data_IF_224578367184
#
_entry.id   IF_224578367184
#
_cell.length_a   1.000
_cell.length_b   1.000
_cell.length_c   1.000
_cell.angle_alpha   90.00
_cell.angle_beta   90.00
_cell.angle_gamma   90.00
#
_symmetry.space_group_name_H-M   'P 1'
#
loop_
_entity.id
_entity.type
_entity.pdbx_description
1 polymer ?
#
# COMPACT_ATOMS: atom_id res chain seq x y z
N UNK A 1 -1.50 -13.54 2.93
CA UNK A 1 -3.74 -13.94 3.00
C UNK A 1 -3.37 -14.49 4.59
N UNK A 2 -3.24 -15.11 5.06
CA UNK A 2 -3.12 -15.43 6.78
C UNK A 2 -3.19 -14.36 7.64
N UNK A 3 -3.22 -12.82 7.37
CA UNK A 3 -3.02 -12.25 8.48
C UNK A 3 -4.64 -11.50 7.75
N UNK A 4 -5.13 -11.49 6.53
CA UNK A 4 -6.33 -11.21 5.85
C UNK A 4 -7.46 -12.34 6.43
N UNK A 5 -7.40 -13.70 6.80
CA UNK A 5 -8.35 -14.37 7.67
C UNK A 5 -8.29 -14.41 8.83
N UNK A 6 -7.40 -13.70 9.33
CA UNK A 6 -7.08 -13.88 10.65
C UNK A 6 -7.85 -12.66 11.31
N UNK A 7 -7.92 -11.44 10.52
CA UNK A 7 -9.02 -10.29 10.28
C UNK A 7 -10.11 -10.43 10.19
N UNK A 8 -10.51 -11.13 9.19
CA UNK A 8 -11.52 -11.26 8.84
C UNK A 8 -12.82 -12.61 9.96
N UNK A 9 -11.99 -13.13 10.33
CA UNK A 9 -12.29 -13.93 11.58
C UNK A 9 -12.91 -13.22 13.01
N UNK A 10 -12.43 -11.28 12.74
CA UNK A 10 -12.73 -10.84 14.18
C UNK A 10 -13.99 -9.85 13.30
N UNK A 11 -14.60 -10.01 12.57
CA UNK A 11 -15.86 -9.56 11.73
C UNK A 11 -14.98 -8.08 11.71
N UNK A 12 -13.67 -8.10 11.38
CA UNK A 12 -13.54 -6.62 10.48
C UNK A 12 -13.07 -7.07 9.11
N UNK A 13 -13.00 -5.29 8.51
CA UNK A 13 -12.01 -5.58 7.71
C UNK A 13 -10.83 -5.20 6.98
N UNK A 14 -10.39 -5.61 6.56
CA UNK A 14 -8.96 -5.86 6.14
C UNK A 14 -8.32 -4.96 4.89
N UNK A 15 -7.62 -4.16 5.32
CA UNK A 15 -7.25 -2.76 4.62
C UNK A 15 -5.69 -2.90 4.66
N UNK A 16 -5.04 -3.33 2.93
CA UNK A 16 -4.15 -3.30 2.10
C UNK A 16 -3.23 -2.21 2.11
N UNK A 17 -2.10 -1.50 2.29
CA UNK A 17 -1.99 -0.16 1.78
C UNK A 17 -0.56 -0.42 1.60
N UNK A 18 -0.04 0.20 -0.03
CA UNK A 18 1.23 -0.20 -0.35
C UNK A 18 0.90 0.85 -1.42
N UNK A 19 2.56 1.04 -1.75
CA UNK A 19 2.84 1.76 -3.43
C UNK A 19 3.83 0.77 -4.28
N UNK A 20 3.59 -0.35 -3.77
CA UNK A 20 4.46 -1.44 -4.69
C UNK A 20 3.66 -2.90 -5.90
N UNK A 21 3.06 -2.28 -6.89
CA UNK A 21 1.96 -2.63 -7.79
C UNK A 21 2.74 -4.49 -7.99
N UNK A 22 3.71 -4.76 -7.76
CA UNK A 22 4.00 -5.87 -8.09
C UNK A 22 3.16 -7.18 -6.92
N UNK A 23 3.77 -6.38 -5.68
CA UNK A 23 3.06 -7.11 -4.44
C UNK A 23 1.58 -7.35 -4.64
N UNK A 24 0.97 -6.09 -5.20
CA UNK A 24 -0.74 -6.18 -5.07
C UNK A 24 -0.99 -7.29 -6.44
N UNK A 25 0.18 -6.99 -7.25
CA UNK A 25 -0.65 -8.15 -8.54
C UNK A 25 -0.12 -9.50 -7.98
N UNK A 26 1.18 -9.78 -7.03
CA UNK A 26 1.45 -11.27 -6.86
C UNK A 26 0.40 -11.79 -5.86
N UNK A 27 -0.41 -10.72 -5.35
CA UNK A 27 -1.44 -11.09 -4.18
C UNK A 27 -3.10 -11.48 -5.19
N UNK A 28 -3.32 -10.63 -6.22
CA UNK A 28 -4.41 -10.43 -5.94
C UNK A 28 -4.48 -11.79 -7.67
N UNK A 29 -3.45 -11.52 -8.59
CA UNK A 29 -3.75 -12.48 -9.85
C UNK A 29 -2.86 -14.11 -9.68
N UNK A 30 -2.21 -14.13 -8.89
CA UNK A 30 -1.66 -15.11 -8.50
C UNK A 30 -2.84 -16.38 -7.64
N UNK A 31 -2.41 -17.69 -8.86
CA UNK A 31 -3.75 -18.66 -9.21
C UNK A 31 -4.01 -19.52 -7.64
N UNK A 32 -2.45 -19.60 -6.79
CA UNK A 32 -2.23 -20.05 -5.54
C UNK A 32 -3.12 -19.44 -4.67
N UNK A 33 -3.33 -17.87 -4.47
CA UNK A 33 -4.27 -17.18 -3.40
C UNK A 33 -5.84 -17.19 -3.94
N UNK A 34 -5.67 -17.53 -5.49
CA UNK A 34 -7.00 -17.29 -5.67
C UNK A 34 -8.08 -16.49 -5.28
N UNK A 35 -7.25 -15.06 -5.44
CA UNK A 35 -8.10 -14.06 -4.24
C UNK A 35 -8.67 -13.35 -4.73
N UNK A 36 -9.38 -12.98 -6.26
CA UNK A 36 -10.57 -12.09 -6.42
C UNK A 36 -11.84 -13.40 -6.52
N UNK A 37 -11.81 -14.33 -6.21
CA UNK A 37 -12.40 -15.31 -5.99
C UNK A 37 -13.14 -15.30 -4.81
N UNK A 38 -12.25 -15.80 -3.78
CA UNK A 38 -12.27 -15.67 -1.97
C UNK A 38 -12.58 -14.13 -1.37
N UNK A 39 -12.17 -13.06 -1.56
CA UNK A 39 -12.76 -11.70 -1.37
C UNK A 39 -13.44 -10.78 -2.19
N UNK A 40 -14.26 -10.22 -1.75
CA UNK A 40 -15.18 -9.49 -2.64
C UNK A 40 -14.28 -7.79 -2.29
N UNK A 41 -13.43 -7.55 -2.87
CA UNK A 41 -12.58 -6.57 -3.06
C UNK A 41 -12.67 -5.25 -3.23
N UNK A 42 -12.52 -4.20 -2.64
CA UNK A 42 -12.72 -2.55 -2.90
C UNK A 42 -11.50 -1.66 -3.52
N UNK A 43 -10.92 -1.70 -4.47
CA UNK A 43 -9.71 -0.46 -4.86
C UNK A 43 -9.91 1.08 -4.71
N UNK A 44 -8.93 1.58 -4.02
CA UNK A 44 -9.17 2.77 -4.09
C UNK A 44 -7.73 3.20 -4.28
N UNK A 45 -8.01 4.32 -5.61
CA UNK A 45 -6.50 4.67 -6.13
C UNK A 45 -6.51 6.07 -5.19
N UNK A 46 -5.60 6.37 -4.85
CA UNK A 46 -5.53 7.77 -4.74
C UNK A 46 -4.34 8.31 -5.45
N UNK A 47 -4.94 9.78 -6.58
CA UNK A 47 -4.25 10.19 -7.50
C UNK A 47 -3.88 11.31 -7.29
N UNK A 48 -2.52 11.94 -8.18
CA UNK A 48 -2.39 13.59 -7.75
C UNK A 48 -1.67 13.46 -9.29
N UNK A 49 -1.66 15.19 -9.59
CA UNK A 49 -1.06 15.96 -10.57
C UNK A 49 0.37 16.25 -10.16
N UNK A 50 0.88 15.31 -11.57
CA UNK A 50 2.38 15.41 -11.44
C UNK A 50 3.34 16.72 -10.75
N UNK A 51 2.80 17.56 -10.89
CA UNK A 51 3.43 19.46 -9.89
C UNK A 51 3.20 19.38 -8.64
N UNK A 52 1.66 18.72 -8.63
CA UNK A 52 1.72 19.00 -7.29
C UNK A 52 2.64 17.54 -6.30
N UNK A 53 2.14 16.26 -6.81
CA UNK A 53 2.83 15.39 -6.43
C UNK A 53 4.62 15.47 -6.53
N UNK A 54 5.23 16.24 -7.18
CA UNK A 54 6.01 16.47 -7.53
C UNK A 54 7.23 17.45 -5.99
N UNK A 55 6.15 18.83 -5.69
CA UNK A 55 6.52 19.29 -4.66
C UNK A 55 6.23 19.02 -3.47
N UNK A 56 5.51 18.16 -3.11
CA UNK A 56 4.98 17.41 -1.77
C UNK A 56 6.03 16.32 -1.76
N UNK A 57 6.65 15.79 -2.45
CA UNK A 57 7.79 15.16 -2.37
C UNK A 57 9.04 15.79 -2.49
N UNK A 58 9.93 16.26 -2.81
CA UNK A 58 10.54 17.50 -2.14
C UNK A 58 10.75 18.07 -1.11
N UNK A 59 9.10 18.50 -0.70
CA UNK A 59 9.21 19.00 0.29
C UNK A 59 9.40 17.96 1.90
N UNK A 60 8.97 16.75 1.09
CA UNK A 60 8.77 15.34 1.89
C UNK A 60 10.47 15.23 2.82
N UNK A 61 11.60 14.87 1.62
CA UNK A 61 12.93 14.45 1.29
C UNK A 61 13.70 15.91 2.17
N UNK A 62 13.14 16.98 1.91
CA UNK A 62 13.87 17.88 2.59
C UNK A 62 13.67 18.08 4.37
N UNK A 63 12.47 17.65 4.42
CA UNK A 63 11.75 17.28 5.89
C UNK A 63 12.42 16.31 6.55
N UNK A 64 12.88 14.96 5.74
CA UNK A 64 13.41 13.84 6.46
C UNK A 64 14.96 14.04 6.69
N UNK A 65 15.31 14.91 5.85
CA UNK A 65 16.87 14.94 5.93
C UNK A 65 16.85 15.82 7.41
N UNK A 66 16.04 16.50 7.82
CA UNK A 66 16.21 17.44 8.70
C UNK A 66 15.62 17.00 9.59
N UNK A 67 15.16 16.02 9.46
CA UNK A 67 14.56 14.83 10.98
C UNK A 67 15.54 14.09 11.24
N UNK A 68 17.10 13.83 10.30
CA UNK A 68 18.28 13.05 10.93
C UNK A 68 18.11 11.38 9.62
N UNK A 69 16.78 11.79 8.79
CA UNK A 69 17.61 10.75 7.86
C UNK A 69 19.07 10.47 7.73
N UNK A 70 20.13 11.37 7.35
CA UNK A 70 21.23 11.23 7.52
C UNK A 70 21.85 10.76 8.14
N UNK A 71 21.94 11.01 9.58
CA UNK A 71 22.02 9.84 10.79
C UNK A 71 21.52 8.14 10.86
N UNK A 72 20.50 7.90 10.05
CA UNK A 72 19.96 6.89 9.94
C UNK A 72 20.63 5.62 8.56
N UNK A 73 21.48 6.26 8.30
CA UNK A 73 22.37 5.89 7.26
C UNK A 73 23.85 5.36 7.15
#
# INVERSE_FOLDING_TARGET
VVYIEKILKTQRVSIIVGGSNSYIEKLVEDHMFMFKYKYGSCYIWIDVGRSILNRRVNMRVDKMANTGLVDEV
#
